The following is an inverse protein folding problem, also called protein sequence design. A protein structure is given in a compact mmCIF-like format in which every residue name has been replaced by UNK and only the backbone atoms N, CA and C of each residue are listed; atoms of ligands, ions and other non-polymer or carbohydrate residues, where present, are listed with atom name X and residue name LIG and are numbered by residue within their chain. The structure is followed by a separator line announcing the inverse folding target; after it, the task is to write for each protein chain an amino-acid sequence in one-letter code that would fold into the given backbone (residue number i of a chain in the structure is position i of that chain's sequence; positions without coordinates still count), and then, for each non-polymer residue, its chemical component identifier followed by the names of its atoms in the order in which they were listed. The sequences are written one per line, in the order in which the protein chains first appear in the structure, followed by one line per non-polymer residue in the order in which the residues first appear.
data_IF_509429784878
#
_entry.id   IF_509429784878
#
_cell.length_a   1.000
_cell.length_b   1.000
_cell.length_c   1.000
_cell.angle_alpha   90.00
_cell.angle_beta   90.00
_cell.angle_gamma   90.00
#
_symmetry.space_group_name_H-M   'P 1'
#
loop_
_entity.id
_entity.type
_entity.pdbx_description
1 polymer ?
#
# COMPACT_ATOMS: atom_id res chain seq x y z
N UNK A 1 13.27 -4.00 -29.90
CA UNK A 1 13.19 -3.00 -30.12
C UNK A 1 12.29 -1.59 -29.07
N UNK A 2 12.72 -1.87 -27.80
CA UNK A 2 11.63 -0.51 -27.53
C UNK A 2 11.98 0.51 -27.22
N UNK A 3 11.05 1.55 -27.54
CA UNK A 3 11.50 3.01 -27.27
C UNK A 3 10.99 3.55 -26.04
N UNK A 4 11.33 4.05 -25.20
CA UNK A 4 10.60 4.39 -23.59
C UNK A 4 10.66 5.99 -23.88
N UNK A 5 9.57 6.97 -23.70
CA UNK A 5 9.53 8.31 -23.84
C UNK A 5 8.20 7.93 -22.38
N UNK A 6 7.94 9.44 -22.05
CA UNK A 6 7.31 10.03 -20.92
C UNK A 6 6.38 10.68 -21.82
N UNK A 7 5.12 10.67 -21.12
CA UNK A 7 3.61 11.44 -22.77
C UNK A 7 4.18 13.45 -22.68
N UNK A 8 4.85 13.67 -22.36
CA UNK A 8 4.91 15.14 -22.33
C UNK A 8 6.70 15.11 -23.95
N UNK A 9 7.09 14.09 -23.83
CA UNK A 9 8.03 14.12 -25.06
C UNK A 9 7.37 12.53 -25.99
N UNK A 10 6.42 12.97 -26.88
CA UNK A 10 6.30 12.05 -27.32
C UNK A 10 6.38 12.42 -29.56
N UNK A 11 6.90 13.35 -29.41
CA UNK A 11 7.53 13.84 -30.43
C UNK A 11 8.30 13.57 -31.38
N UNK A 12 8.47 13.04 -32.85
CA UNK A 12 9.36 12.42 -33.38
C UNK A 12 9.37 10.96 -33.75
N UNK A 13 8.25 10.52 -32.41
CA UNK A 13 7.76 8.96 -32.49
C UNK A 13 7.45 8.55 -34.17
N UNK A 14 7.54 7.34 -34.48
CA UNK A 14 6.70 6.94 -35.65
C UNK A 14 5.28 6.44 -35.08
N UNK A 15 4.48 6.91 -35.40
CA UNK A 15 2.79 6.41 -35.49
C UNK A 15 2.31 5.58 -35.49
N UNK A 16 3.49 4.50 -36.16
CA UNK A 16 2.47 3.41 -36.53
C UNK A 16 3.31 2.38 -35.96
N UNK A 17 3.86 2.60 -34.50
CA UNK A 17 4.41 1.27 -33.86
C UNK A 17 3.66 1.34 -33.09
N UNK A 18 3.44 -0.03 -32.39
CA UNK A 18 2.68 -0.58 -31.76
C UNK A 18 2.91 0.29 -30.05
N UNK A 19 2.26 0.65 -29.09
CA UNK A 19 2.60 1.62 -28.09
C UNK A 19 1.87 0.34 -27.15
N UNK A 20 2.21 0.91 -25.65
CA UNK A 20 1.78 0.79 -24.06
C UNK A 20 1.72 1.74 -23.11
N UNK A 21 0.95 2.10 -22.13
CA UNK A 21 1.20 3.00 -21.20
C UNK A 21 1.42 2.64 -19.86
N UNK A 22 2.38 2.21 -19.25
CA UNK A 22 2.68 2.13 -17.93
C UNK A 22 1.44 2.72 -17.03
N UNK A 23 0.83 1.82 -15.72
CA UNK A 23 -0.22 2.26 -14.79
C UNK A 23 0.37 3.57 -14.26
N UNK A 24 -0.91 4.84 -14.26
CA UNK A 24 -1.00 5.74 -14.14
C UNK A 24 -0.64 6.96 -15.10
N UNK A 25 0.23 6.80 -16.69
CA UNK A 25 0.17 7.45 -17.55
C UNK A 25 -1.20 7.38 -18.25
N UNK A 26 -1.11 9.14 -18.76
CA UNK A 26 -2.46 9.07 -19.79
C UNK A 26 -1.55 9.69 -20.84
N UNK A 27 -2.40 9.10 -21.87
CA UNK A 27 -1.63 9.14 -23.28
C UNK A 27 -2.95 9.36 -24.17
N UNK A 28 -2.47 10.61 -25.19
CA UNK A 28 -3.64 10.67 -26.65
C UNK A 28 -3.49 9.83 -27.67
N UNK A 29 -2.49 9.20 -27.27
CA UNK A 29 -2.13 8.12 -28.62
C UNK A 29 -3.43 7.25 -29.13
N UNK A 30 -3.27 6.61 -30.06
CA UNK A 30 -4.30 5.94 -31.30
C UNK A 30 -4.54 4.87 -30.77
N UNK A 31 -5.76 4.59 -29.75
CA UNK A 31 -6.41 3.11 -28.90
C UNK A 31 -6.05 1.74 -29.81
N UNK A 32 -5.96 2.40 -31.42
CA UNK A 32 -6.25 0.82 -32.65
C UNK A 32 -4.76 0.34 -32.85
N UNK A 33 -3.88 1.05 -32.40
CA UNK A 33 -2.37 0.94 -32.18
C UNK A 33 -2.00 0.51 -30.89
N UNK A 34 -2.61 0.55 -29.85
CA UNK A 34 -2.43 -0.09 -28.64
C UNK A 34 -1.13 -1.61 -28.96
N UNK A 35 -0.85 -1.82 -27.98
CA UNK A 35 0.26 -3.49 -27.98
C UNK A 35 -1.32 -4.66 -27.81
N UNK A 36 -1.22 -5.55 -28.87
CA UNK A 36 -2.34 -6.19 -29.19
C UNK A 36 -2.08 -7.83 -28.33
N UNK A 37 -3.06 -7.70 -27.70
CA UNK A 37 -3.62 -8.28 -26.16
C UNK A 37 -2.78 -8.38 -25.16
N UNK A 38 -2.70 -6.53 -24.84
CA UNK A 38 -1.89 -6.13 -23.70
C UNK A 38 -2.32 -6.64 -22.55
N UNK A 39 -3.51 -7.09 -22.33
CA UNK A 39 -4.04 -7.54 -21.13
C UNK A 39 -3.48 -8.74 -20.40
N UNK A 40 -3.30 -9.78 -21.58
CA UNK A 40 -3.29 -11.01 -21.57
C UNK A 40 -1.69 -11.03 -21.29
N UNK A 41 -0.81 -10.62 -21.95
CA UNK A 41 0.86 -10.41 -21.90
C UNK A 41 0.96 -9.95 -20.78
N UNK A 42 0.26 -8.95 -20.39
CA UNK A 42 0.73 -8.21 -18.68
C UNK A 42 -0.10 -9.63 -17.57
N UNK A 43 -0.52 -10.08 -17.58
CA UNK A 43 -1.49 -11.11 -16.65
C UNK A 43 -0.07 -12.51 -16.84
N UNK A 44 0.15 -12.59 -18.03
CA UNK A 44 1.47 -13.75 -18.00
C UNK A 44 2.85 -13.08 -17.35
N UNK A 45 2.82 -12.17 -17.38
CA UNK A 45 4.11 -10.89 -16.72
C UNK A 45 4.24 -11.26 -15.48
N UNK A 46 2.85 -10.82 -14.81
CA UNK A 46 2.48 -10.72 -13.89
C UNK A 46 2.99 -12.36 -12.91
N UNK A 47 2.44 -13.40 -13.39
CA UNK A 47 2.42 -15.07 -13.02
C UNK A 47 3.60 -15.16 -12.87
N UNK A 48 4.84 -14.52 -14.18
CA UNK A 48 6.01 -14.65 -14.25
C UNK A 48 7.12 -14.37 -13.35
N UNK A 49 6.41 -12.91 -13.06
CA UNK A 49 7.50 -12.86 -11.04
C UNK A 49 7.12 -13.22 -10.08
N UNK A 50 6.10 -14.10 -10.00
CA UNK A 50 6.01 -14.52 -8.59
C UNK A 50 6.90 -14.97 -7.94
N UNK A 51 8.18 -15.42 -8.45
CA UNK A 51 9.20 -16.59 -7.55
C UNK A 51 9.75 -15.22 -7.30
N UNK A 52 10.51 -13.60 -8.02
CA UNK A 52 11.36 -12.87 -7.88
C UNK A 52 10.38 -12.03 -6.58
N UNK A 53 9.24 -11.87 -6.85
CA UNK A 53 8.39 -10.99 -5.96
C UNK A 53 8.47 -11.49 -4.28
N UNK A 54 8.03 -12.89 -4.62
CA UNK A 54 8.26 -13.49 -3.59
C UNK A 54 9.43 -13.43 -2.45
N UNK A 55 10.72 -13.48 -3.66
CA UNK A 55 12.01 -13.34 -2.59
C UNK A 55 12.22 -11.99 -2.20
N UNK A 56 12.14 -10.87 -3.32
CA UNK A 56 11.93 -9.92 -3.00
C UNK A 56 11.25 -9.13 -1.56
N UNK A 57 10.00 -9.76 -1.66
CA UNK A 57 9.19 -9.08 -0.50
C UNK A 57 9.70 -9.76 0.71
N UNK A 58 10.45 -11.24 0.77
CA UNK A 58 11.03 -11.70 1.94
C UNK A 58 12.04 -10.86 2.65
N UNK A 59 13.11 -10.62 1.52
CA UNK A 59 14.15 -9.90 1.82
C UNK A 59 14.08 -8.42 2.37
N UNK A 60 12.52 -7.41 2.01
CA UNK A 60 12.32 -6.46 2.17
C UNK A 60 11.83 -6.30 4.00
N UNK A 61 11.41 -7.80 3.93
CA UNK A 61 10.46 -7.99 5.56
C UNK A 61 11.22 -8.09 6.64
N UNK A 62 12.48 -8.76 6.27
CA UNK A 62 13.85 -8.77 7.73
C UNK A 62 14.00 -7.31 7.61
N UNK A 63 13.96 -6.43 7.00
CA UNK A 63 14.27 -4.83 7.66
C UNK A 63 13.17 -5.31 9.31
N UNK A 64 14.18 -4.01 10.44
CA UNK A 64 13.48 -3.80 11.25
C UNK A 64 12.09 -2.73 11.09
N UNK A 65 11.95 -2.26 9.75
CA UNK A 65 10.88 -1.44 9.54
C UNK A 65 10.01 -1.91 8.32
N UNK A 66 10.03 -3.42 8.00
CA UNK A 66 9.58 -3.77 7.10
C UNK A 66 8.33 -5.11 7.63
N UNK A 67 8.28 -4.64 8.83
CA UNK A 67 6.92 -5.64 9.52
C UNK A 67 5.61 -4.40 9.45
N UNK A 68 6.04 -3.22 8.76
CA UNK A 68 4.93 -2.10 8.95
C UNK A 68 4.36 -2.03 7.57
N UNK A 69 4.93 -2.44 6.42
CA UNK A 69 5.31 -1.72 5.32
C UNK A 69 4.54 -2.94 4.36
N UNK A 70 3.50 -2.75 3.49
CA UNK A 70 2.49 -3.62 2.74
C UNK A 70 3.73 -4.29 1.28
N UNK A 71 4.81 -3.39 0.97
CA UNK A 71 5.58 -4.05 -0.18
C UNK A 71 6.48 -5.54 -0.13
N UNK A 72 6.60 -5.53 1.61
CA UNK A 72 7.30 -6.79 1.85
C UNK A 72 6.10 -7.91 2.17
N UNK A 73 5.02 -7.54 1.57
CA UNK A 73 3.80 -8.72 1.76
C UNK A 73 3.37 -9.57 0.84
N UNK A 74 4.19 -9.08 -0.24
CA UNK A 74 3.76 -9.87 -1.54
C UNK A 74 2.17 -9.28 -1.98
N UNK A 75 1.63 -8.67 -1.39
CA UNK A 75 0.16 -8.96 -1.76
C UNK A 75 -0.23 -7.76 -2.67
N UNK A 76 -1.39 -8.57 -3.82
CA UNK A 76 -1.39 -7.30 -4.92
C UNK A 76 -2.53 -6.50 -4.77
N UNK A 77 -2.61 -6.44 -3.78
CA UNK A 77 -4.22 -5.46 -3.02
C UNK A 77 -3.56 -3.64 -2.44
N UNK A 78 -2.69 -4.43 -1.47
CA UNK A 78 -1.75 -3.23 -0.83
C UNK A 78 -0.90 -2.35 -1.12
N UNK A 79 -0.42 -2.94 -2.20
CA UNK A 79 0.72 -2.55 -2.86
C UNK A 79 1.26 -2.60 -4.38
N UNK A 80 1.16 -1.69 -5.30
CA UNK A 80 1.54 -2.21 -6.86
C UNK A 80 3.07 -2.63 -6.99
N UNK A 81 3.85 -3.09 -6.19
CA UNK A 81 5.20 -3.31 -6.34
C UNK A 81 5.10 -4.51 -7.45
N UNK A 82 4.68 -5.44 -7.19
CA UNK A 82 4.30 -6.40 -7.88
C UNK A 82 4.15 -6.00 -9.26
N UNK A 83 3.21 -4.98 -9.64
CA UNK A 83 2.56 -4.87 -10.52
C UNK A 83 3.64 -3.92 -11.52
N UNK A 84 4.62 -3.03 -10.67
CA UNK A 84 5.51 -2.66 -11.88
C UNK A 84 6.53 -3.64 -11.84
N UNK A 85 6.99 -4.89 -11.17
CA UNK A 85 7.68 -5.70 -11.91
C UNK A 85 7.17 -6.66 -13.07
N UNK A 86 5.61 -6.51 -12.82
CA UNK A 86 5.02 -7.03 -14.13
C UNK A 86 5.50 -6.53 -15.30
N UNK A 87 5.05 -4.97 -15.24
CA UNK A 87 5.63 -4.25 -16.25
C UNK A 87 7.19 -3.95 -16.73
N UNK A 88 8.01 -4.63 -16.02
CA UNK A 88 9.41 -4.69 -16.05
C UNK A 88 9.16 -5.67 -17.13
N UNK A 89 9.19 -6.95 -16.40
CA UNK A 89 9.03 -7.98 -17.15
C UNK A 89 8.51 -8.00 -18.69
N UNK A 90 7.62 -7.28 -18.62
CA UNK A 90 7.03 -6.99 -20.15
C UNK A 90 7.78 -6.33 -20.85
N UNK A 91 8.59 -5.59 -20.36
CA UNK A 91 9.08 -4.78 -21.43
C UNK A 91 10.83 -5.35 -21.82
N UNK A 92 11.14 -6.19 -20.83
CA UNK A 92 11.96 -6.86 -21.25
C UNK A 92 11.82 -8.20 -21.92
N UNK A 93 10.71 -9.11 -22.12
CA UNK A 93 10.16 -9.83 -23.15
C UNK A 93 9.98 -8.88 -24.10
N UNK A 94 9.52 -7.60 -24.88
CA UNK A 94 9.43 -6.84 -25.57
C UNK A 94 10.43 -6.51 -26.38
N UNK A 95 11.44 -6.23 -25.63
CA UNK A 95 12.73 -5.99 -25.59
C UNK A 95 13.95 -6.81 -26.58
N UNK A 96 13.56 -8.21 -25.71
CA UNK A 96 14.15 -9.30 -26.33
C UNK A 96 13.53 -10.02 -27.36
N UNK A 97 12.54 -9.38 -28.14
CA UNK A 97 11.98 -10.13 -28.84
C UNK A 97 12.00 -9.19 -30.31
N UNK A 98 11.55 -9.55 -31.32
CA UNK A 98 11.45 -8.80 -32.54
C UNK A 98 10.45 -7.33 -33.03
N UNK A 99 9.63 -7.50 -32.02
CA UNK A 99 8.75 -6.75 -31.93
C UNK A 99 9.34 -5.54 -31.36
N UNK A 100 8.80 -4.11 -32.39
CA UNK A 100 9.07 -2.87 -31.75
C UNK A 100 7.85 -2.07 -31.28
N UNK A 101 8.33 -1.74 -30.37
CA UNK A 101 7.28 -0.58 -29.71
C UNK A 101 7.37 0.40 -28.76
N UNK A 102 6.84 1.19 -28.63
CA UNK A 102 6.64 2.48 -27.60
C UNK A 102 5.99 2.21 -26.12
N UNK A 103 7.30 2.40 -25.06
CA UNK A 103 6.30 2.71 -23.83
C UNK A 103 6.43 4.15 -22.85
N UNK A 104 5.25 4.09 -23.13
CA UNK A 104 4.93 5.71 -22.14
C UNK A 104 5.22 5.73 -20.72
N UNK A 105 5.81 6.38 -20.31
CA UNK A 105 5.81 6.43 -18.56
C UNK A 105 5.74 7.59 -18.01
N UNK A 106 4.95 7.99 -17.70
CA UNK A 106 5.20 9.42 -16.94
C UNK A 106 5.96 9.06 -15.02
N UNK A 107 6.08 7.62 -14.53
CA UNK A 107 6.62 7.85 -13.44
C UNK A 107 8.27 7.64 -14.01
N UNK A 108 8.63 8.39 -12.42
CA UNK A 108 10.19 8.44 -12.61
C UNK A 108 10.68 7.72 -12.28
N UNK A 109 10.43 6.77 -11.59
CA UNK A 109 11.28 5.88 -10.93
C UNK A 109 11.10 4.20 -11.70
N UNK A 110 9.70 4.06 -12.56
CA UNK A 110 9.41 2.77 -13.33
C UNK A 110 10.36 3.30 -14.77
N UNK A 111 10.44 4.63 -14.83
CA UNK A 111 11.35 5.05 -16.41
C UNK A 111 12.85 4.35 -15.96
N UNK A 112 13.36 4.95 -14.89
CA UNK A 112 14.35 4.46 -14.78
C UNK A 112 15.04 3.14 -14.68
N UNK A 113 14.02 2.59 -14.22
CA UNK A 113 14.01 1.04 -13.97
C UNK A 113 13.89 0.71 -15.59
N UNK A 114 13.08 1.14 -16.23
CA UNK A 114 13.00 0.38 -17.83
C UNK A 114 14.06 1.06 -18.55
N UNK A 115 14.38 2.40 -18.46
CA UNK A 115 15.67 2.58 -19.37
C UNK A 115 16.99 1.77 -18.59
N UNK A 116 17.19 0.60 -17.60
CA UNK A 116 18.36 0.23 -17.54
C UNK A 116 18.40 -1.44 -18.40
N UNK A 117 17.07 -1.40 -18.77
CA UNK A 117 16.65 -2.97 -19.68
C UNK A 117 17.49 -2.67 -20.92
N UNK A 118 18.40 -4.23 -21.14
CA UNK A 118 18.83 -4.09 -22.65
C UNK A 118 17.86 -3.94 -23.63
N UNK A 119 18.10 -3.31 -25.18
CA UNK A 119 17.09 -2.91 -25.73
C UNK A 119 16.05 -2.30 -25.75
N UNK A 120 16.54 -1.31 -24.38
CA UNK A 120 15.36 0.10 -24.27
C UNK A 120 16.46 1.14 -24.85
N UNK A 121 15.50 1.81 -25.49
CA UNK A 121 16.26 3.36 -26.00
C UNK A 121 15.25 4.60 -24.93
N UNK A 122 15.87 4.80 -23.99
CA UNK A 122 15.06 5.77 -23.63
C UNK A 122 15.47 7.59 -24.02
N UNK A 123 14.08 8.51 -23.90
CA UNK A 123 14.17 9.47 -24.29
C UNK A 123 14.46 10.19 -23.15
N UNK A 124 14.19 11.94 -22.50
CA UNK A 124 14.49 12.35 -21.73
C UNK A 124 13.58 11.69 -20.30
N UNK A 125 14.03 11.64 -19.27
CA UNK A 125 13.46 10.98 -17.83
C UNK A 125 12.57 11.96 -17.05
N UNK A 126 11.12 11.67 -17.00
CA UNK A 126 10.66 12.53 -16.03
C UNK A 126 11.32 12.97 -14.75
N UNK A 127 10.77 14.03 -14.46
CA UNK A 127 11.02 14.87 -13.27
C UNK A 127 11.15 14.13 -11.94
N UNK A 128 12.16 13.71 -11.19
CA UNK A 128 12.43 13.18 -10.05
C UNK A 128 12.17 13.46 -8.97
N UNK A 129 12.43 14.91 -8.77
CA UNK A 129 12.76 15.57 -7.36
C UNK A 129 11.46 16.08 -6.68
N UNK A 130 10.53 16.69 -8.01
CA UNK A 130 9.09 17.63 -7.67
C UNK A 130 7.99 16.15 -7.19
N UNK A 131 8.30 14.66 -8.12
CA UNK A 131 7.63 13.68 -7.38
C UNK A 131 7.78 13.47 -6.62
N UNK A 132 9.22 12.95 -5.63
CA UNK A 132 9.53 12.62 -4.63
C UNK A 132 9.68 13.67 -3.48
N UNK A 133 9.41 15.03 -3.82
CA UNK A 133 9.00 16.17 -2.88
C UNK A 133 7.51 16.25 -2.57
N UNK A 134 6.47 15.89 -3.81
CA UNK A 134 5.12 16.08 -3.68
C UNK A 134 4.91 15.01 -2.66
N UNK A 135 5.39 13.41 -2.96
CA UNK A 135 4.77 12.36 -2.17
C UNK A 135 5.64 12.94 -0.71
N UNK A 136 6.53 13.70 -0.23
CA UNK A 136 7.54 13.34 1.38
C UNK A 136 6.00 14.38 1.74
N UNK A 137 5.76 15.35 1.43
CA UNK A 137 4.40 16.38 1.74
C UNK A 137 3.39 15.53 2.20
N UNK A 138 2.77 14.94 1.28
CA UNK A 138 1.55 14.37 1.54
C UNK A 138 1.78 13.66 2.27
N UNK A 139 3.22 12.37 2.63
CA UNK A 139 3.07 11.45 3.97
C UNK A 139 3.68 12.33 4.89
N UNK A 140 3.93 13.31 5.12
CA UNK A 140 4.05 14.11 6.25
C UNK A 140 2.53 14.57 7.02
N UNK A 141 1.81 15.34 6.05
CA UNK A 141 0.50 15.79 6.18
C UNK A 141 -0.76 14.59 6.70
N UNK A 142 -0.17 13.13 6.18
CA UNK A 142 -1.23 12.14 6.38
C UNK A 142 -0.81 11.78 7.51
N UNK A 143 0.48 11.19 8.13
CA UNK A 143 0.76 11.10 9.75
C UNK A 143 0.67 12.17 10.48
N UNK A 144 0.53 13.28 10.21
CA UNK A 144 0.42 14.11 11.65
C UNK A 144 -1.32 14.36 11.23
N UNK A 145 -2.25 13.93 11.00
CA UNK A 145 -3.64 13.64 10.92
C UNK A 145 -4.04 12.64 11.34
N UNK A 146 -3.21 11.51 10.84
CA UNK A 146 -3.02 10.21 11.94
C UNK A 146 -3.14 10.47 13.04
N UNK A 147 -1.99 10.86 13.48
CA UNK A 147 -1.36 10.89 14.56
C UNK A 147 -2.19 11.40 15.27
N UNK A 148 -2.78 12.78 15.11
CA UNK A 148 -3.68 13.28 15.66
C UNK A 148 -5.39 12.89 16.17
N UNK A 149 -5.65 11.88 15.15
CA UNK A 149 -6.61 11.16 14.87
C UNK A 149 -6.42 10.02 16.09
N UNK A 150 -5.76 9.16 16.26
CA UNK A 150 -5.29 8.41 17.10
C UNK A 150 -5.18 8.22 18.45
N UNK A 151 -4.60 9.32 18.36
CA UNK A 151 -4.63 10.46 19.80
C UNK A 151 -5.82 10.90 20.93
N UNK A 152 -6.99 11.30 19.65
CA UNK A 152 -7.85 11.27 20.08
C UNK A 152 -8.92 10.27 20.54
N UNK A 153 -8.65 9.40 19.10
CA UNK A 153 -9.59 8.34 19.61
C UNK A 153 -9.13 7.16 20.73
N UNK A 154 -7.90 7.26 21.30
CA UNK A 154 -7.25 6.60 22.30
C UNK A 154 -8.03 7.58 23.92
N UNK A 155 -8.27 8.41 23.59
CA UNK A 155 -8.96 9.32 24.96
C UNK A 155 -10.04 9.41 24.84
N UNK A 156 -11.34 9.10 23.82
CA UNK A 156 -12.70 9.02 23.40
C UNK A 156 -12.74 7.82 23.78
N UNK A 157 -12.20 6.65 23.75
CA UNK A 157 -12.70 5.08 23.93
C UNK A 157 -12.22 4.69 24.97
N UNK A 158 -10.67 5.10 25.69
CA UNK A 158 -10.17 5.11 26.90
C UNK A 158 -11.53 4.15 28.38
N UNK A 159 -12.50 5.05 28.21
CA UNK A 159 -13.22 4.54 29.03
C UNK A 159 -14.00 3.57 29.07
N UNK A 160 -14.12 2.64 27.44
CA UNK A 160 -14.49 1.73 26.99
C UNK A 160 -13.70 0.59 27.34
N UNK A 161 -12.46 0.36 28.06
CA UNK A 161 -12.01 -0.36 28.10
C UNK A 161 -12.32 -1.24 29.73
N UNK A 162 -12.86 -0.65 30.40
CA UNK A 162 -13.52 -1.57 31.56
C UNK A 162 -14.54 -2.35 31.26
N UNK A 163 -14.44 -2.14 30.28
CA UNK A 163 -15.82 -3.63 29.52
C UNK A 163 -15.06 -4.23 29.37
N UNK A 164 -13.83 -4.90 28.88
CA UNK A 164 -13.07 -6.22 28.85
C UNK A 164 -11.89 -5.76 29.71
N UNK A 165 -11.95 -7.15 30.99
CA UNK A 165 -11.39 -6.92 31.69
C UNK A 165 -10.12 -8.53 31.57
N UNK A 166 -9.45 -8.93 32.47
CA UNK A 166 -8.48 -9.80 32.23
C UNK A 166 -9.35 -10.93 32.23
N UNK A 167 -8.77 -11.68 31.46
CA UNK A 167 -9.62 -13.50 31.16
C UNK A 167 -10.86 -12.97 30.15
N UNK A 168 -11.77 -12.35 30.19
CA UNK A 168 -13.05 -12.09 29.19
C UNK A 168 -12.43 -12.73 27.85
N UNK A 169 -13.14 -13.58 27.58
CA UNK A 169 -14.08 -14.02 25.95
C UNK A 169 -13.75 -13.13 25.11
N UNK A 170 -12.79 -12.57 24.57
CA UNK A 170 -13.74 -11.75 23.66
C UNK A 170 -13.22 -11.99 22.05
N UNK A 171 -14.21 -11.22 20.92
CA UNK A 171 -13.43 -11.71 19.60
C UNK A 171 -13.37 -9.97 19.17
N UNK A 172 -12.17 -9.83 18.23
CA UNK A 172 -11.55 -8.58 17.73
C UNK A 172 -12.30 -8.49 16.30
N UNK A 173 -12.86 -7.44 15.84
CA UNK A 173 -13.58 -7.39 14.79
C UNK A 173 -13.46 -6.42 14.37
N UNK A 174 -13.62 -6.05 12.70
CA UNK A 174 -13.56 -4.88 11.99
C UNK A 174 -14.37 -3.60 12.08
N UNK A 175 -14.20 -2.61 11.79
CA UNK A 175 -15.43 -1.86 11.99
C UNK A 175 -16.71 -2.01 10.86
N UNK A 176 -17.77 -2.67 11.31
CA UNK A 176 -18.65 -2.74 9.74
C UNK A 176 -20.07 -2.08 10.30
N UNK A 177 -20.84 -1.36 9.46
CA UNK A 177 -21.95 -1.05 9.76
C UNK A 177 -23.02 -1.80 10.05
N UNK A 178 -23.37 -3.02 9.72
CA UNK A 178 -24.17 -4.06 10.30
C UNK A 178 -24.05 -4.42 11.22
N UNK A 179 -22.40 -4.55 12.13
CA UNK A 179 -22.65 -4.97 13.52
C UNK A 179 -23.91 -3.63 14.28
N UNK A 180 -24.20 -4.51 15.55
CA UNK A 180 -25.09 -3.23 16.45
C UNK A 180 -24.87 -3.92 17.93
N UNK A 181 -25.87 -3.20 18.85
CA UNK A 181 -25.83 -3.11 20.01
C UNK A 181 -26.58 -4.52 20.22
N UNK A 182 -27.16 -5.07 19.90
CA UNK A 182 -27.95 -6.42 20.56
C UNK A 182 -26.53 -7.46 20.70
N UNK A 183 -25.64 -7.34 19.84
CA UNK A 183 -24.55 -8.65 19.79
C UNK A 183 -24.65 -9.22 18.87
N UNK A 184 -25.21 -9.07 17.41
CA UNK A 184 -24.98 -9.22 16.30
C UNK A 184 -23.59 -8.66 15.79
N UNK A 185 -22.39 -9.39 14.80
CA UNK A 185 -21.68 -8.56 14.18
C UNK A 185 -21.40 -9.09 13.19
N UNK A 186 -21.48 -8.06 12.09
CA UNK A 186 -21.05 -8.20 10.35
C UNK A 186 -20.77 -9.83 9.97
N UNK A 187 -19.43 -9.90 10.66
CA UNK A 187 -18.56 -10.86 10.82
C UNK A 187 -18.53 -12.30 11.41
N UNK A 188 -19.07 -12.17 12.63
CA UNK A 188 -19.27 -13.02 13.77
C UNK A 188 -20.73 -13.66 13.51
N UNK A 189 -21.82 -12.94 13.35
CA UNK A 189 -23.12 -13.13 13.00
C UNK A 189 -23.65 -12.75 14.94
N UNK A 190 -24.54 -14.10 15.33
CA UNK A 190 -25.04 -13.43 16.41
C UNK A 190 -24.12 -13.72 17.49
N UNK A 191 -23.02 -14.30 17.46
CA UNK A 191 -22.27 -15.27 18.41
C UNK A 191 -22.52 -14.42 19.67
N UNK A 192 -22.44 -12.95 19.94
CA UNK A 192 -22.50 -12.50 21.01
C UNK A 192 -23.95 -12.49 21.32
N UNK A 193 -25.21 -12.90 21.06
CA UNK A 193 -26.64 -13.06 21.73
C UNK A 193 -26.28 -14.44 21.97
N UNK A 194 -25.51 -15.83 21.54
CA UNK A 194 -25.63 -17.37 21.56
C UNK A 194 -24.62 -17.22 23.08
N UNK A 195 -24.07 -16.22 23.14
CA UNK A 195 -22.54 -17.05 24.27
C UNK A 195 -22.79 -15.47 25.13
N UNK A 196 -23.58 -14.98 26.04
CA UNK A 196 -23.85 -13.90 26.62
C UNK A 196 -22.62 -13.32 27.41
N UNK A 197 -21.74 -13.87 27.72
CA UNK A 197 -20.17 -13.55 28.25
C UNK A 197 -19.28 -13.34 27.75
N UNK A 198 -19.51 -13.48 25.99
CA UNK A 198 -18.43 -12.97 25.06
C UNK A 198 -18.77 -11.27 24.68
N UNK A 199 -17.32 -11.07 24.95
CA UNK A 199 -16.85 -9.81 24.76
C UNK A 199 -16.62 -9.09 23.38
N UNK A 200 -16.75 -8.12 22.93
CA UNK A 200 -16.18 -7.39 21.59
C UNK A 200 -14.83 -6.51 21.70
N UNK A 201 -14.17 -6.60 20.77
CA UNK A 201 -12.93 -5.62 20.65
C UNK A 201 -12.90 -4.91 19.14
N UNK A 202 -13.33 -3.62 19.20
CA UNK A 202 -13.36 -2.89 18.16
C UNK A 202 -11.96 -2.60 17.84
N UNK A 203 -11.20 -2.97 16.63
CA UNK A 203 -10.11 -2.87 15.97
C UNK A 203 -10.46 -1.34 15.56
N UNK A 204 -8.60 -0.96 14.98
CA UNK A 204 -8.58 0.52 15.43
C UNK A 204 -8.75 1.22 13.83
N UNK A 205 -9.25 0.28 12.92
CA UNK A 205 -10.12 1.19 11.81
C UNK A 205 -11.81 1.27 11.58
N UNK A 206 -12.02 1.06 13.31
CA UNK A 206 -13.70 1.22 13.19
C UNK A 206 -13.60 2.67 13.44
N UNK A 207 -14.56 3.13 13.46
CA UNK A 207 -15.25 4.40 13.48
C UNK A 207 -15.34 4.98 15.25
N UNK A 208 -14.93 6.10 15.71
CA UNK A 208 -15.04 6.28 17.12
C UNK A 208 -16.54 6.34 17.60
N UNK A 209 -17.00 7.03 17.41
CA UNK A 209 -18.46 7.84 17.46
C UNK A 209 -19.38 6.02 17.41
N UNK A 210 -19.32 5.07 16.17
CA UNK A 210 -19.85 3.95 16.18
C UNK A 210 -19.20 2.67 16.76
N UNK A 211 -17.95 2.95 17.46
CA UNK A 211 -17.18 2.14 18.67
C UNK A 211 -18.23 2.51 19.83
N UNK A 212 -18.33 3.63 20.56
CA UNK A 212 -18.79 4.37 21.53
C UNK A 212 -20.50 3.69 21.57
N UNK A 213 -20.75 4.10 20.44
CA UNK A 213 -22.28 3.61 20.56
C UNK A 213 -22.42 1.83 20.79
N UNK A 214 -22.00 1.10 19.90
CA UNK A 214 -21.70 -0.82 20.57
C UNK A 214 -21.29 -0.79 21.82
N UNK A 215 -20.32 0.26 22.18
CA UNK A 215 -19.95 -0.18 23.75
C UNK A 215 -21.17 0.20 24.72
N UNK A 216 -21.93 0.98 24.36
CA UNK A 216 -23.45 1.46 25.43
C UNK A 216 -23.53 0.47 26.33
N UNK A 217 -23.69 -1.06 25.65
CA UNK A 217 -24.22 -2.64 26.38
C UNK A 217 -23.36 -2.44 27.65
N UNK A 218 -22.10 -2.09 27.60
CA UNK A 218 -21.08 -2.58 28.28
C UNK A 218 -20.13 -3.68 27.94
N UNK A 219 -20.73 -4.38 26.97
CA UNK A 219 -19.71 -5.39 26.36
C UNK A 219 -18.71 -6.02 25.20
N UNK A 220 -18.89 -4.31 24.49
CA UNK A 220 -18.12 -3.71 23.38
C UNK A 220 -17.03 -2.61 23.89
N UNK A 221 -15.62 -2.85 23.55
CA UNK A 221 -14.32 -1.93 23.72
C UNK A 221 -14.18 -1.65 22.62
N UNK A 222 -13.52 -0.24 22.44
CA UNK A 222 -12.22 -0.07 21.45
C UNK A 222 -11.00 -0.10 21.20
N UNK A 223 -10.37 -0.86 20.62
CA UNK A 223 -8.95 -1.35 20.62
C UNK A 223 -7.86 0.14 20.73
N UNK A 224 -8.65 1.00 19.96
CA UNK A 224 -7.75 2.91 20.24
C UNK A 224 -7.70 3.20 22.15
N UNK A 225 -8.29 2.68 22.65
CA UNK A 225 -8.47 3.01 23.99
C UNK A 225 -7.09 3.11 24.82
N UNK A 226 -6.67 1.28 24.45
CA UNK A 226 -5.37 0.52 25.09
C UNK A 226 -4.08 1.50 24.67
N UNK A 227 -4.31 1.99 23.33
CA UNK A 227 -3.28 3.02 23.00
C UNK A 227 -2.77 4.46 23.96
N UNK A 228 -1.76 5.26 23.42
CA UNK A 228 -0.82 6.18 24.53
C UNK A 228 -1.11 7.33 23.57
N UNK A 229 -1.88 8.79 24.31
CA UNK A 229 -2.12 9.94 23.04
C UNK A 229 -0.60 10.38 22.62
N UNK A 230 0.62 10.37 23.68
CA UNK A 230 1.49 10.96 23.55
C UNK A 230 2.06 9.82 22.89
N UNK A 231 2.52 8.40 22.61
CA UNK A 231 2.95 7.70 21.92
C UNK A 231 2.33 8.11 20.43
N UNK A 232 1.14 8.43 20.17
CA UNK A 232 0.41 9.01 18.57
C UNK A 232 0.99 9.52 18.20
N UNK A 233 1.27 10.69 18.97
CA UNK A 233 2.22 11.90 18.19
C UNK A 233 3.58 11.43 17.66
N UNK A 234 4.21 10.81 17.93
CA UNK A 234 5.80 10.14 17.28
C UNK A 234 5.30 9.73 16.33
N UNK A 235 4.32 9.30 15.95
CA UNK A 235 3.85 8.67 14.33
C UNK A 235 4.13 9.65 13.31
N UNK A 236 4.54 10.74 13.51
CA UNK A 236 4.58 11.73 12.53
C UNK A 236 5.98 11.42 11.83
N UNK A 237 6.68 10.91 12.39
CA UNK A 237 8.51 10.76 11.96
C UNK A 237 8.08 8.77 11.62
N UNK A 238 7.38 8.07 11.85
CA UNK A 238 7.57 6.69 11.50
C UNK A 238 6.92 6.07 9.85
N UNK A 239 8.55 5.99 9.76
CA UNK A 239 8.59 5.79 8.11
C UNK A 239 8.94 4.28 7.91
N UNK A 240 8.61 3.74 6.59
CA UNK A 240 9.46 2.26 5.75
C UNK A 240 10.73 3.05 5.73
N UNK A 241 12.02 1.78 5.98
CA UNK A 241 13.19 2.14 6.00
C UNK A 241 13.82 0.91 5.76
N UNK A 242 14.09 0.27 4.29
CA UNK A 242 14.92 -0.23 3.79
C UNK A 242 15.80 -0.08 4.12
N UNK A 243 17.12 -1.30 4.50
CA UNK A 243 18.68 -1.12 4.17
C UNK A 243 19.27 -1.02 3.01
N UNK A 244 20.41 -0.35 3.33
CA UNK A 244 21.18 0.29 1.69
C UNK A 244 21.29 -0.65 0.90
N UNK A 245 21.53 -2.02 1.20
CA UNK A 245 21.60 -3.23 -0.07
C UNK A 245 20.54 -3.39 -0.51
N UNK A 246 18.66 -2.74 -0.26
CA UNK A 246 17.88 -2.90 -1.00
C UNK A 246 17.73 -2.27 -2.30
N UNK A 247 18.46 -1.49 -1.91
CA UNK A 247 18.50 -0.31 -3.14
C UNK A 247 19.61 -0.59 -4.39
N UNK A 248 20.47 -1.75 -3.96
CA UNK A 248 21.58 -2.32 -5.29
C UNK A 248 20.89 -3.46 -6.28
N UNK A 249 19.63 -3.87 -5.69
CA UNK A 249 19.42 -4.78 -6.46
C UNK A 249 18.51 -4.03 -8.07
N UNK A 250 17.99 -5.24 -8.85
CA UNK A 250 17.39 -5.24 -10.01
C UNK A 250 16.25 -4.50 -9.87
N UNK A 251 15.59 -4.88 -9.01
CA UNK A 251 14.35 -3.77 -8.74
C UNK A 251 14.51 -2.97 -8.37
N UNK A 252 15.70 -1.80 -7.96
CA UNK A 252 16.12 -0.84 -7.06
C UNK A 252 15.73 0.12 -7.17
N UNK A 253 14.67 0.67 -8.56
CA UNK A 253 14.34 2.06 -8.31
C UNK A 253 12.85 1.66 -8.44
N UNK A 254 12.51 0.54 -8.41
CA UNK A 254 10.78 0.15 -7.79
C UNK A 254 10.52 0.02 -6.52
N UNK A 255 11.68 -0.23 -5.70
CA UNK A 255 11.67 -0.34 -4.13
C UNK A 255 11.70 1.01 -3.74
N UNK A 256 12.90 1.48 -4.35
CA UNK A 256 12.53 3.64 -4.17
C UNK A 256 11.07 3.80 -4.73
N UNK A 257 10.85 3.40 -5.46
CA UNK A 257 9.51 3.85 -5.81
C UNK A 257 7.89 3.83 -3.95
N UNK A 258 8.37 2.43 -4.54
CA UNK A 258 7.37 1.63 -3.26
C UNK A 258 7.53 2.37 -1.89
N UNK A 259 9.06 2.79 -1.13
CA UNK A 259 9.48 3.28 -0.60
C UNK A 259 8.53 5.18 -0.25
N UNK A 260 9.01 5.49 -1.65
CA UNK A 260 8.28 7.20 -1.72
C UNK A 260 6.67 7.27 -1.84
N UNK A 261 6.03 6.02 -2.09
CA UNK A 261 4.39 5.57 -1.82
C UNK A 261 3.52 5.19 -0.74
N UNK A 262 4.50 4.61 -0.47
CA UNK A 262 4.24 3.93 0.98
C UNK A 262 4.11 4.67 2.47
N UNK A 263 5.52 5.64 1.81
CA UNK A 263 5.57 6.74 3.17
C UNK A 263 5.42 7.89 2.88
N UNK A 264 4.29 8.25 1.78
CA UNK A 264 3.16 9.02 1.08
C UNK A 264 1.67 9.05 2.11
N UNK A 265 1.65 7.86 2.80
CA UNK A 265 0.27 7.59 3.43
C UNK A 265 0.50 7.59 4.66
N UNK A 266 -0.56 7.46 6.21
CA UNK A 266 -0.25 6.78 7.01
C UNK A 266 -0.31 5.29 6.98
N UNK A 267 -0.75 4.50 5.99
CA UNK A 267 -0.70 2.94 6.51
C UNK A 267 0.73 2.88 7.64
N UNK A 268 1.88 2.84 7.38
CA UNK A 268 2.83 2.65 8.14
C UNK A 268 2.32 3.26 9.70
N UNK A 269 1.86 4.57 9.57
CA UNK A 269 1.71 5.18 11.32
C UNK A 269 0.24 4.06 11.83
N UNK A 270 -0.45 4.07 10.88
CA UNK A 270 -1.86 2.79 11.13
C UNK A 270 -1.14 1.68 11.35
N UNK A 271 -0.35 1.02 10.92
CA UNK A 271 -0.04 -0.55 11.49
C UNK A 271 0.55 -0.30 12.46
N UNK A 272 1.70 0.57 12.76
CA UNK A 272 2.49 1.02 14.24
C UNK A 272 1.47 1.30 15.38
N UNK A 273 0.65 1.90 15.17
CA UNK A 273 -0.37 2.42 16.00
C UNK A 273 -1.35 0.92 16.69
N UNK A 274 -1.66 0.25 15.79
CA UNK A 274 -2.25 -0.97 15.69
C UNK A 274 -1.63 -2.05 16.38
N UNK A 275 -0.30 -1.94 16.43
CA UNK A 275 0.55 -2.69 17.23
C UNK A 275 0.54 -2.44 18.47
N UNK A 276 1.17 -1.30 18.72
CA UNK A 276 0.72 -0.74 19.96
C UNK A 276 -0.55 -0.86 20.86
N UNK A 277 -1.60 -0.78 20.36
CA UNK A 277 -2.37 -0.84 20.81
C UNK A 277 -2.97 -2.58 21.32
N UNK A 278 -2.63 -2.92 20.49
CA UNK A 278 -2.87 -4.46 20.80
C UNK A 278 -1.42 -4.89 21.61
N UNK A 279 -0.63 -4.86 21.42
CA UNK A 279 0.28 -5.16 22.49
C UNK A 279 0.11 -4.76 24.13
N UNK A 280 -0.79 -3.75 24.37
CA UNK A 280 -1.34 -3.20 25.62
C UNK A 280 -2.31 -3.67 26.02
N UNK A 281 -3.22 -4.33 25.05
CA UNK A 281 -4.29 -4.83 25.26
C UNK A 281 -4.12 -6.49 26.27
#
# INVERSE_FOLDING_TARGET
MVVLRHAGDLSGIDERIHWLAITGTVTTLDKARQLPRLGERLETAFDGIREDWWALGHKLGQTPSGRLAHAPTAAAYNCDLGLMMAWTRLVENIAAGPDTCLVVCDDPWVFRQLSNIDGVTAGSSPGLFAASLKWMLRGFLARTRFAVRAALASLMLRSTRKNIGNGDASIIVYGHPDSNTDGHDAYFGPLMKEIPDLKRLMHTDADVGFTQCLAADGRTAGLHGWGSPLFALGYIFQRWKPVAEDFAGVFSWLVRRAVAKENATAAIASNSWQIHCQDRW
#
